data_IF_751602259405
#
_entry.id   IF_751602259405
#
_cell.length_a   1.000
_cell.length_b   1.000
_cell.length_c   1.000
_cell.angle_alpha   90.00
_cell.angle_beta   90.00
_cell.angle_gamma   90.00
#
_symmetry.space_group_name_H-M   'P 1'
#
loop_
_entity.id
_entity.type
_entity.pdbx_description
1 polymer ?
#
# COMPACT_ATOMS: atom_id res chain seq x y z
N UNK A 1 12.95 25.14 14.58
CA UNK A 1 13.11 24.03 13.50
C UNK A 1 11.37 23.30 13.83
N UNK A 2 11.22 23.06 12.41
CA UNK A 2 9.47 22.75 12.45
C UNK A 2 9.95 20.71 12.78
N UNK A 3 8.88 20.53 13.82
CA UNK A 3 8.85 19.28 14.29
C UNK A 3 8.48 18.57 12.85
N UNK A 4 9.32 17.13 12.89
CA UNK A 4 8.83 16.37 11.81
C UNK A 4 7.34 15.70 11.85
N UNK A 5 6.15 15.62 11.07
CA UNK A 5 4.76 15.51 11.22
C UNK A 5 5.07 13.85 11.54
N UNK A 6 4.01 13.56 12.51
CA UNK A 6 3.86 12.30 12.78
C UNK A 6 2.57 11.32 12.21
N UNK A 7 2.54 10.34 11.44
CA UNK A 7 1.59 9.77 10.66
C UNK A 7 0.97 8.71 11.21
N UNK A 8 -0.34 8.34 11.15
CA UNK A 8 -0.91 6.79 10.90
C UNK A 8 -1.02 6.32 9.37
N UNK A 9 0.16 5.27 9.28
CA UNK A 9 0.59 4.73 7.98
C UNK A 9 0.16 3.23 8.21
N UNK A 10 -0.69 3.06 7.14
CA UNK A 10 -1.29 1.90 6.57
C UNK A 10 -0.60 1.51 5.48
N UNK A 11 0.02 0.10 5.33
CA UNK A 11 0.69 0.15 3.82
C UNK A 11 -0.18 -1.06 3.43
N UNK A 12 -0.50 -1.42 1.79
CA UNK A 12 -0.93 -2.16 1.63
C UNK A 12 0.18 -2.97 0.47
N UNK A 13 0.54 -4.23 0.69
CA UNK A 13 1.46 -4.81 -0.53
C UNK A 13 0.85 -6.24 -0.52
N UNK A 14 2.04 -7.05 -2.01
CA UNK A 14 0.91 -8.20 -1.73
C UNK A 14 2.48 -8.77 -3.02
N UNK A 15 2.14 -10.25 -2.55
CA UNK A 15 3.69 -10.97 -3.80
C UNK A 15 3.85 -10.40 -4.85
N UNK A 16 2.44 -10.23 -5.58
CA UNK A 16 2.77 -9.72 -7.21
C UNK A 16 1.98 -9.14 -7.81
N UNK A 17 1.99 -8.98 -8.77
CA UNK A 17 1.10 -7.20 -9.72
C UNK A 17 -0.62 -8.26 -10.04
N UNK A 18 -1.49 -7.20 -9.99
CA UNK A 18 -2.69 -7.46 -10.33
C UNK A 18 -3.18 -8.54 -9.29
N UNK A 19 -2.94 -8.51 -7.99
CA UNK A 19 -3.58 -9.36 -7.08
C UNK A 19 -4.79 -8.71 -6.38
N UNK A 20 -5.02 -7.16 -6.68
CA UNK A 20 -6.47 -6.57 -5.98
C UNK A 20 -5.67 -6.08 -4.81
N UNK A 21 -4.65 -5.28 -4.63
CA UNK A 21 -4.18 -4.65 -4.07
C UNK A 21 -4.88 -3.56 -3.90
N UNK A 22 -4.58 -2.60 -5.21
CA UNK A 22 -5.27 -1.38 -5.36
C UNK A 22 -6.89 -1.50 -4.66
N UNK A 23 -7.43 -2.42 -5.53
CA UNK A 23 -8.50 -2.68 -4.68
C UNK A 23 -8.81 -2.55 -3.17
N UNK A 24 -8.07 -3.36 -1.84
CA UNK A 24 -7.88 -3.36 -0.94
C UNK A 24 -7.66 -2.03 -0.21
N UNK A 25 -7.01 -1.15 -0.97
CA UNK A 25 -7.07 0.16 -0.67
C UNK A 25 -8.69 0.89 -1.02
N UNK A 26 -8.97 0.98 -2.45
CA UNK A 26 -9.80 1.42 -2.40
C UNK A 26 -11.41 1.10 -1.16
N UNK A 27 -11.49 -0.30 -1.23
CA UNK A 27 -12.16 -0.63 0.07
C UNK A 27 -12.18 -0.55 1.29
N UNK A 28 -10.93 -0.36 2.01
CA UNK A 28 -10.67 0.41 2.62
C UNK A 28 -10.92 1.94 3.24
N UNK A 29 -10.74 2.57 2.30
CA UNK A 29 -11.11 4.12 1.74
C UNK A 29 -12.56 4.23 1.92
N UNK A 30 -13.42 3.73 1.16
CA UNK A 30 -14.84 3.54 1.46
C UNK A 30 -15.26 3.10 2.26
N UNK A 31 -14.99 2.48 3.58
CA UNK A 31 -15.78 1.67 4.56
C UNK A 31 -15.21 2.83 5.34
N UNK A 32 -14.08 3.52 5.55
CA UNK A 32 -14.07 4.60 6.26
C UNK A 32 -13.82 5.87 5.95
N UNK A 33 -14.44 6.60 5.54
CA UNK A 33 -14.84 7.71 4.48
C UNK A 33 -14.87 9.04 5.39
N UNK A 34 -14.87 9.00 6.84
CA UNK A 34 -14.36 9.94 8.14
C UNK A 34 -13.38 10.44 8.20
N UNK A 35 -12.19 9.40 7.58
CA UNK A 35 -10.67 9.25 8.16
C UNK A 35 -10.53 10.54 7.15
N UNK A 36 -10.86 10.74 6.02
CA UNK A 36 -10.30 11.84 5.32
C UNK A 36 -8.83 11.45 4.43
N UNK A 37 -8.51 10.24 4.32
CA UNK A 37 -7.39 9.34 4.03
C UNK A 37 -6.42 9.93 3.23
N UNK A 38 -5.42 10.56 2.65
CA UNK A 38 -4.13 10.51 1.96
C UNK A 38 -4.39 9.44 1.32
N UNK A 39 -3.97 8.78 0.15
CA UNK A 39 -3.66 7.89 -0.28
C UNK A 39 -2.81 7.76 -1.38
N UNK A 40 -1.90 7.25 -1.62
CA UNK A 40 -0.14 6.85 -2.28
C UNK A 40 0.06 5.23 -3.00
N UNK A 41 0.07 5.63 -4.60
CA UNK A 41 0.83 4.83 -5.44
C UNK A 41 2.18 4.70 -4.76
N UNK A 42 3.05 3.80 -4.79
CA UNK A 42 4.35 4.12 -5.02
C UNK A 42 4.79 2.52 -5.64
N UNK A 43 5.75 3.41 -6.79
CA UNK A 43 6.27 2.76 -7.62
C UNK A 43 7.48 2.38 -8.20
N UNK A 44 8.08 1.80 -8.84
CA UNK A 44 10.01 1.30 -9.11
C UNK A 44 9.36 1.28 -10.49
N UNK A 45 10.33 1.97 -11.33
CA UNK A 45 10.17 1.80 -12.85
C UNK A 45 11.76 1.90 -12.96
N UNK A 46 11.80 1.10 -14.61
CA UNK A 46 12.94 0.23 -15.11
C UNK A 46 12.84 -0.83 -15.27
N UNK A 47 13.16 -1.84 -15.55
CA UNK A 47 13.66 -3.31 -16.02
C UNK A 47 12.42 -4.10 -16.44
N UNK A 48 11.87 -3.24 -17.31
CA UNK A 48 10.53 -3.82 -17.96
C UNK A 48 9.27 -3.62 -17.39
N UNK A 49 9.37 -1.83 -16.45
CA UNK A 49 8.28 -1.42 -16.03
C UNK A 49 8.45 0.46 -16.42
N UNK A 50 7.04 0.31 -17.07
CA UNK A 50 6.72 1.79 -17.58
C UNK A 50 6.99 2.88 -16.40
N UNK A 51 7.67 4.19 -16.40
CA UNK A 51 7.58 5.02 -15.64
C UNK A 51 6.56 6.15 -15.28
N UNK A 52 5.13 5.91 -16.95
CA UNK A 52 4.27 6.71 -16.95
C UNK A 52 3.30 6.32 -16.63
N UNK A 53 3.08 4.68 -16.61
CA UNK A 53 1.91 4.27 -16.44
C UNK A 53 1.86 2.97 -14.87
N UNK A 54 3.27 2.12 -15.01
CA UNK A 54 3.85 1.32 -14.23
C UNK A 54 3.46 -0.24 -14.64
N UNK A 55 2.76 0.01 -15.95
CA UNK A 55 2.91 -1.60 -16.72
C UNK A 55 4.14 -1.79 -17.27
N UNK A 56 4.12 -2.94 -17.23
CA UNK A 56 5.65 -3.54 -18.47
C UNK A 56 5.79 -3.36 -19.42
N UNK A 57 6.62 -2.62 -19.62
CA UNK A 57 7.14 -1.70 -20.77
C UNK A 57 9.06 -2.18 -20.73
N UNK A 58 9.48 -1.56 -21.98
CA UNK A 58 11.09 -1.50 -21.96
C UNK A 58 11.55 0.05 -22.10
N UNK A 59 10.28 0.70 -22.10
CA UNK A 59 10.64 2.19 -21.84
C UNK A 59 11.59 2.76 -20.80
N UNK A 60 12.83 3.03 -20.53
CA UNK A 60 13.58 3.57 -19.43
C UNK A 60 13.37 5.27 -19.72
N UNK A 61 12.48 5.99 -19.75
CA UNK A 61 12.82 7.70 -19.67
C UNK A 61 13.65 8.13 -18.71
N UNK A 62 15.14 8.59 -19.00
CA UNK A 62 16.02 8.56 -18.28
C UNK A 62 15.43 10.41 -17.86
N UNK A 63 14.63 10.75 -17.33
CA UNK A 63 14.89 12.32 -17.08
C UNK A 63 14.39 12.71 -15.83
N UNK A 64 13.90 11.52 -14.89
CA UNK A 64 14.20 11.81 -13.60
C UNK A 64 14.01 10.62 -12.81
N UNK A 65 14.54 10.64 -11.45
CA UNK A 65 15.19 9.54 -10.36
C UNK A 65 14.44 9.50 -9.98
N UNK A 66 13.09 10.17 -9.03
CA UNK A 66 12.05 10.26 -8.49
C UNK A 66 11.30 11.39 -9.34
N UNK A 67 9.67 11.24 -9.00
CA UNK A 67 8.76 12.25 -9.43
C UNK A 67 7.49 11.81 -8.58
N UNK A 68 6.56 12.90 -7.94
CA UNK A 68 5.66 12.83 -7.31
C UNK A 68 4.46 13.46 -7.71
N UNK A 69 3.65 13.16 -8.23
CA UNK A 69 2.23 13.59 -8.75
C UNK A 69 0.97 13.44 -8.06
N UNK A 70 0.50 14.85 -8.00
CA UNK A 70 -1.16 14.53 -6.69
C UNK A 70 -1.86 14.55 -7.79
N UNK A 71 -3.00 13.48 -7.97
CA UNK A 71 -3.90 13.59 -8.75
C UNK A 71 -4.90 14.30 -8.65
N UNK A 72 -5.29 15.01 -9.77
CA UNK A 72 -6.77 16.02 -9.99
C UNK A 72 -7.91 15.50 -10.07
N UNK A 73 -7.90 14.22 -10.95
CA UNK A 73 -9.11 13.84 -11.19
C UNK A 73 -9.12 12.61 -11.44
N UNK A 74 -10.21 11.81 -10.73
CA UNK A 74 -10.54 10.56 -10.22
C UNK A 74 -11.12 9.62 -11.73
N UNK A 75 -11.35 10.18 -12.50
CA UNK A 75 -11.58 9.55 -13.85
C UNK A 75 -10.55 9.04 -14.91
N UNK A 76 -9.35 9.34 -14.29
CA UNK A 76 -7.99 9.43 -15.00
C UNK A 76 -7.65 7.96 -15.24
N UNK A 77 -8.34 7.30 -14.33
CA UNK A 77 -7.92 5.13 -14.63
C UNK A 77 -6.57 4.81 -14.10
N UNK A 78 -6.06 5.36 -13.50
CA UNK A 78 -4.68 5.24 -12.51
C UNK A 78 -4.95 4.25 -11.50
N UNK A 79 -4.34 3.88 -10.67
CA UNK A 79 -4.78 3.47 -9.61
C UNK A 79 -4.65 4.38 -8.44
N UNK A 80 -3.96 5.39 -8.30
CA UNK A 80 -4.01 6.93 -7.43
C UNK A 80 -5.32 7.43 -7.69
N UNK A 81 -6.07 7.47 -9.18
CA UNK A 81 -7.24 7.88 -9.17
C UNK A 81 -7.88 7.45 -9.10
N UNK A 82 -7.95 5.58 -9.08
CA UNK A 82 -8.79 5.10 -8.36
C UNK A 82 -9.02 5.34 -6.89
N UNK A 83 -7.88 5.47 -6.22
CA UNK A 83 -8.26 6.11 -4.64
C UNK A 83 -9.39 7.07 -4.51
N UNK A 84 -8.87 8.48 -5.36
CA UNK A 84 -10.10 9.31 -4.88
C UNK A 84 -11.68 9.23 -5.96
N UNK A 85 -11.55 8.07 -6.61
CA UNK A 85 -13.18 7.95 -7.09
C UNK A 85 -13.12 7.17 -5.57
N UNK A 86 -12.79 6.01 -4.65
CA UNK A 86 -13.24 5.52 -3.90
C UNK A 86 -13.79 6.32 -2.44
N UNK A 87 -12.77 7.84 -2.61
CA UNK A 87 -13.41 8.96 -1.50
C UNK A 87 -12.08 9.32 -0.71
N UNK A 88 -10.97 8.79 -1.29
CA UNK A 88 -9.63 9.64 -0.27
C UNK A 88 -9.91 10.89 -0.91
N UNK A 89 -9.59 11.47 0.38
CA UNK A 89 -9.42 13.05 0.44
C UNK A 89 -8.79 14.00 -0.63
N UNK A 90 -7.38 13.42 -1.06
CA UNK A 90 -6.08 13.43 -1.36
C UNK A 90 -5.33 11.70 -2.07
N UNK A 91 -4.86 12.45 -3.40
CA UNK A 91 -4.09 10.88 -3.47
C UNK A 91 -2.50 11.39 -4.71
N UNK A 92 -1.51 10.63 -4.39
CA UNK A 92 -0.39 10.91 -5.21
C UNK A 92 -0.15 9.37 -5.67
N UNK A 93 0.74 9.41 -6.57
CA UNK A 93 1.53 8.77 -6.97
C UNK A 93 3.28 9.33 -7.42
N UNK A 94 3.95 8.26 -6.05
CA UNK A 94 5.07 8.14 -6.12
C UNK A 94 5.88 7.00 -7.21
N UNK A 95 6.37 7.69 -8.07
CA UNK A 95 7.67 7.37 -8.89
C UNK A 95 9.00 7.06 -8.62
N UNK A 96 9.73 5.79 -8.89
CA UNK A 96 11.05 5.88 -8.58
C UNK A 96 11.58 5.23 -9.30
N UNK A 97 13.03 5.26 -9.82
CA UNK A 97 13.88 4.47 -10.71
C UNK A 97 14.06 3.05 -9.87
N UNK A 98 14.54 1.95 -10.04
CA UNK A 98 14.50 1.18 -9.17
C UNK A 98 15.80 1.03 -8.77
N UNK A 99 15.91 1.28 -6.97
CA UNK A 99 17.02 1.19 -6.33
C UNK A 99 16.72 2.51 -5.84
N UNK A 100 16.46 3.38 -5.88
CA UNK A 100 16.12 4.53 -5.55
C UNK A 100 14.82 5.15 -4.94
N UNK A 101 14.61 4.00 -4.26
CA UNK A 101 13.42 4.55 -3.13
C UNK A 101 13.55 5.47 -1.87
N UNK A 102 14.81 5.51 -1.91
CA UNK A 102 15.22 6.34 -0.71
C UNK A 102 15.59 7.61 -0.61
N UNK A 103 15.65 8.16 -2.15
CA UNK A 103 15.74 9.38 -2.67
C UNK A 103 14.45 9.76 -2.93
N UNK A 104 13.43 8.97 -3.00
CA UNK A 104 11.92 9.35 -3.05
C UNK A 104 11.30 9.78 -1.88
N UNK A 105 11.83 9.09 -0.65
CA UNK A 105 11.17 9.63 0.16
C UNK A 105 11.83 10.62 1.04
N UNK A 106 12.16 11.32 0.86
CA UNK A 106 12.51 13.17 1.34
C UNK A 106 11.68 13.43 0.37
N UNK A 107 11.28 13.29 -0.88
CA UNK A 107 10.00 14.18 -2.03
C UNK A 107 8.37 13.83 -1.60
N UNK A 108 8.39 12.69 -1.02
CA UNK A 108 7.11 11.94 -0.25
C UNK A 108 7.20 13.19 0.91
N UNK A 109 7.93 13.19 1.79
CA UNK A 109 7.51 14.08 3.25
C UNK A 109 7.41 15.34 2.87
N UNK A 110 8.00 16.10 2.14
CA UNK A 110 8.05 17.79 2.17
C UNK A 110 7.14 17.58 1.03
N UNK A 111 6.46 17.10 0.13
CA UNK A 111 4.83 16.93 -0.65
C UNK A 111 3.24 16.49 0.48
N UNK A 112 3.66 15.63 1.36
CA UNK A 112 3.19 15.57 2.65
C UNK A 112 3.14 16.53 3.56
N UNK A 113 3.76 17.20 3.77
CA UNK A 113 4.65 18.85 4.95
C UNK A 113 3.34 19.12 4.19
N UNK A 114 3.63 19.89 3.38
CA UNK A 114 2.81 20.82 2.11
C UNK A 114 1.11 20.66 2.28
N UNK A 115 1.14 19.55 2.60
CA UNK A 115 -0.51 18.80 2.58
C UNK A 115 -1.38 19.42 3.57
N UNK A 116 -0.40 19.19 4.61
CA UNK A 116 -1.26 19.91 5.69
C UNK A 116 -1.69 21.37 6.01
N UNK A 117 -2.78 21.26 6.59
CA UNK A 117 -3.31 22.49 6.60
C UNK A 117 -3.68 23.07 8.15
N UNK A 118 -2.94 22.20 9.14
CA UNK A 118 -3.18 22.47 10.77
C UNK A 118 -2.16 21.74 11.59
N UNK A 119 -2.07 21.72 12.91
CA UNK A 119 -1.63 21.23 13.71
C UNK A 119 -1.05 19.51 13.26
N UNK A 120 0.22 18.96 13.96
CA UNK A 120 0.53 17.50 13.91
C UNK A 120 -0.75 16.94 14.33
N UNK A 121 -1.39 16.66 15.33
CA UNK A 121 -2.24 16.08 16.30
C UNK A 121 -3.63 15.45 15.23
N UNK A 122 -3.68 16.56 14.33
CA UNK A 122 -4.63 16.36 12.57
C UNK A 122 -4.44 16.02 11.96
N UNK A 123 -3.23 15.07 11.53
CA UNK A 123 -2.33 14.67 10.66
C UNK A 123 -3.47 13.70 10.00
N UNK A 124 -4.12 13.67 8.89
CA UNK A 124 -5.22 12.62 8.24
C UNK A 124 -4.11 11.05 8.14
N UNK A 125 -4.93 10.20 8.03
CA UNK A 125 -4.08 8.90 8.18
C UNK A 125 -2.92 8.25 6.40
N UNK A 126 -2.60 8.05 6.70
CA UNK A 126 -1.88 7.63 5.28
C UNK A 126 -2.35 5.99 5.22
N UNK A 127 -2.88 5.84 3.81
CA UNK A 127 -2.74 4.54 3.04
C UNK A 127 -1.88 4.32 1.89
N UNK A 128 -0.65 3.63 1.64
CA UNK A 128 0.02 3.15 0.92
C UNK A 128 -0.12 2.05 0.18
N UNK A 129 0.28 1.96 -1.08
CA UNK A 129 0.12 0.89 -1.78
C UNK A 129 1.53 0.78 -2.45
N UNK A 130 2.58 -0.39 -1.94
CA UNK A 130 3.89 -0.58 -2.06
C UNK A 130 4.38 -1.69 -1.23
N UNK A 131 5.07 -2.78 -2.17
CA UNK A 131 5.96 -3.58 -1.49
C UNK A 131 7.32 -2.90 -0.89
N UNK A 132 7.58 -2.36 -1.21
CA UNK A 132 9.09 -1.57 -1.21
C UNK A 132 8.89 -0.74 -0.08
N UNK A 133 8.57 0.20 0.18
CA UNK A 133 8.29 0.92 1.16
C UNK A 133 8.35 0.06 2.31
N UNK A 134 8.24 -1.26 2.67
CA UNK A 134 8.65 -2.36 4.27
C UNK A 134 10.20 -2.17 4.27
N UNK A 135 10.54 -1.85 3.56
CA UNK A 135 12.16 -1.95 3.78
C UNK A 135 12.88 -0.43 4.48
N UNK A 136 11.92 0.47 4.20
CA UNK A 136 12.56 1.88 4.63
C UNK A 136 11.66 2.46 6.36
N UNK A 137 10.91 1.71 6.28
CA UNK A 137 9.58 2.35 7.33
C UNK A 137 8.79 1.09 7.93
N UNK A 138 8.53 1.28 9.31
CA UNK A 138 7.78 0.27 9.91
C UNK A 138 6.38 1.13 9.94
N UNK A 139 5.40 0.65 9.28
CA UNK A 139 3.75 1.33 9.17
C UNK A 139 3.17 0.96 10.60
N UNK A 140 2.33 1.53 11.29
CA UNK A 140 1.23 1.19 11.91
C UNK A 140 0.40 -0.04 11.75
N UNK A 141 0.06 -0.47 10.61
CA UNK A 141 -0.47 -1.51 10.25
C UNK A 141 0.16 -1.87 8.37
N UNK A 142 0.61 -2.83 8.46
CA UNK A 142 0.74 -4.07 6.57
C UNK A 142 -0.37 -5.03 6.60
N UNK A 143 -0.73 -4.89 5.04
CA UNK A 143 -1.84 -5.61 4.97
C UNK A 143 -0.76 -6.73 3.91
N UNK A 144 -0.69 -8.38 3.87
CA UNK A 144 -0.03 -8.86 2.54
C UNK A 144 -1.13 -9.47 1.90
N UNK A 145 -1.84 -8.73 0.51
CA UNK A 145 -2.39 -9.79 -0.18
C UNK A 145 -1.62 -10.36 -1.23
N UNK A 146 -2.73 -11.90 -0.91
CA UNK A 146 -1.93 -13.10 -1.44
C UNK A 146 -3.09 -13.85 -2.57
N UNK A 147 -2.75 -14.00 -3.71
CA UNK A 147 -3.38 -14.74 -4.73
C UNK A 147 -3.42 -16.45 -4.86
N UNK A 148 -3.32 -17.38 -4.09
CA UNK A 148 -3.08 -18.67 -4.31
C UNK A 148 -2.79 -19.26 -6.00
N UNK A 149 -3.82 -18.50 -6.80
CA UNK A 149 -3.95 -19.16 -7.85
C UNK A 149 -2.43 -18.19 -8.78
N UNK A 150 -1.79 -17.13 -8.35
CA UNK A 150 -0.84 -16.74 -8.84
C UNK A 150 0.94 -17.42 -8.51
N UNK A 151 1.28 -17.72 -9.26
CA UNK A 151 2.64 -19.00 -8.97
C UNK A 151 4.17 -17.62 -8.16
N UNK A 152 3.98 -17.04 -9.31
CA UNK A 152 5.12 -15.74 -9.26
C UNK A 152 5.06 -14.86 -8.11
N UNK A 153 6.22 -15.01 -7.13
CA UNK A 153 6.35 -13.95 -6.19
C UNK A 153 8.04 -13.48 -5.63
N UNK A 154 7.51 -11.92 -5.87
CA UNK A 154 8.48 -11.15 -5.87
C UNK A 154 9.25 -11.05 -4.92
N UNK A 155 10.54 -10.91 -5.32
CA UNK A 155 11.80 -10.78 -3.73
C UNK A 155 11.11 -9.93 -2.98
N UNK A 156 10.85 -8.34 -3.46
CA UNK A 156 10.39 -7.79 -1.95
C UNK A 156 9.47 -8.35 -1.63
N UNK A 157 8.34 -8.90 -1.76
CA UNK A 157 7.16 -8.91 -0.94
C UNK A 157 7.66 -10.32 -0.07
N UNK A 158 8.74 -11.49 -0.46
CA UNK A 158 9.25 -12.03 0.40
C UNK A 158 9.23 -11.64 1.75
N UNK A 159 10.52 -10.68 1.72
CA UNK A 159 11.32 -9.92 2.66
C UNK A 159 10.52 -9.00 3.40
N UNK A 160 9.49 -8.75 3.38
CA UNK A 160 8.05 -8.15 4.23
C UNK A 160 7.06 -9.05 4.14
N UNK A 161 6.91 -10.25 4.19
CA UNK A 161 5.71 -11.01 4.11
C UNK A 161 5.51 -11.64 6.07
N UNK A 162 7.16 -11.64 6.59
CA UNK A 162 6.47 -12.47 8.20
C UNK A 162 6.53 -10.58 9.29
N UNK A 163 6.57 -9.48 8.31
CA UNK A 163 6.35 -8.11 9.58
C UNK A 163 4.37 -7.94 8.96
N UNK A 164 4.09 -8.60 8.00
CA UNK A 164 2.38 -8.40 7.48
C UNK A 164 1.58 -8.66 8.99
N UNK A 165 0.86 -7.74 9.50
CA UNK A 165 -0.04 -7.60 10.66
C UNK A 165 -1.22 -8.83 10.21
N UNK A 166 -1.88 -8.64 8.99
CA UNK A 166 -2.92 -9.63 8.97
C UNK A 166 -2.68 -9.63 7.06
N UNK A 167 -2.88 -11.04 6.81
CA UNK A 167 -2.55 -11.75 5.60
C UNK A 167 -4.36 -11.59 4.48
N UNK A 168 -4.66 -10.89 3.16
CA UNK A 168 -5.40 -10.80 2.56
C UNK A 168 -5.62 -12.25 1.26
N UNK A 169 -5.61 -12.71 1.70
CA UNK A 169 -6.56 -13.81 0.57
C UNK A 169 -7.60 -13.70 -0.49
N UNK A 170 -6.57 -13.36 -1.51
CA UNK A 170 -7.33 -13.62 -3.01
C UNK A 170 -8.38 -14.85 -3.67
N UNK A 171 -9.48 -14.85 -3.01
CA UNK A 171 -9.85 -16.79 -3.59
C UNK A 171 -9.80 -17.40 -2.58
N UNK A 172 -10.48 -18.43 -2.74
CA UNK A 172 -11.21 -19.62 -1.43
C UNK A 172 -9.82 -20.44 -0.92
N UNK A 173 -9.39 -20.48 0.04
CA UNK A 173 -8.45 -21.58 0.46
C UNK A 173 -9.25 -22.33 1.16
N UNK A 174 -9.87 -23.32 1.37
CA UNK A 174 -10.38 -24.06 2.05
C UNK A 174 -10.01 -24.73 3.44
N UNK A 175 -8.38 -24.38 3.32
CA UNK A 175 -7.71 -24.59 4.23
C UNK A 175 -6.46 -23.70 4.19
N UNK A 176 -6.13 -22.83 5.32
CA UNK A 176 -5.19 -22.06 4.69
C UNK A 176 -3.64 -22.91 5.26
N UNK A 177 -3.72 -24.07 5.31
CA UNK A 177 -2.64 -25.47 5.95
C UNK A 177 -2.29 -25.57 4.35
N UNK A 178 -3.35 -25.83 3.34
CA UNK A 178 -2.64 -26.37 2.20
C UNK A 178 -2.30 -25.27 1.04
N UNK A 179 -1.67 -24.32 2.08
CA UNK A 179 -1.10 -23.11 1.13
C UNK A 179 -0.58 -23.78 -0.31
N UNK A 180 -0.14 -23.24 -1.14
CA UNK A 180 0.74 -23.96 -2.28
C UNK A 180 1.84 -23.93 -2.08
N UNK A 181 2.45 -25.45 -2.47
CA UNK A 181 3.62 -25.81 -2.51
C UNK A 181 4.90 -24.29 -3.06
N UNK A 182 4.39 -23.57 -3.87
CA UNK A 182 4.96 -22.68 -4.32
C UNK A 182 5.10 -21.34 -3.83
N UNK A 183 4.29 -20.96 -2.38
CA UNK A 183 4.54 -19.94 -2.06
C UNK A 183 5.39 -19.98 -0.38
N UNK A 184 5.82 -21.36 -0.62
CA UNK A 184 7.37 -21.94 0.67
C UNK A 184 6.94 -20.69 1.64
N UNK A 185 5.89 -20.42 2.20
CA UNK A 185 5.61 -20.04 3.24
C UNK A 185 5.79 -20.76 4.63
N UNK A 186 6.25 -20.30 5.33
CA UNK A 186 6.68 -21.68 7.07
C UNK A 186 4.77 -21.52 7.01
N UNK A 187 4.61 -22.90 7.43
CA UNK A 187 2.93 -23.00 8.02
C UNK A 187 2.84 -22.60 9.29
N UNK A 188 3.48 -22.05 9.70
CA UNK A 188 3.67 -21.30 11.08
C UNK A 188 3.07 -19.75 10.74
N UNK A 189 3.36 -19.60 9.59
CA UNK A 189 3.28 -18.09 9.32
C UNK A 189 1.63 -18.08 9.27
N UNK A 190 1.32 -18.63 8.19
CA UNK A 190 -0.26 -18.76 8.23
C UNK A 190 -0.84 -18.95 9.17
N UNK A 191 -0.27 -19.80 10.39
CA UNK A 191 -1.05 -19.96 11.55
C UNK A 191 -0.80 -18.68 12.88
N UNK A 192 -0.12 -18.44 12.75
CA UNK A 192 0.45 -17.51 13.53
C UNK A 192 -0.46 -15.77 13.19
N UNK A 193 -0.38 -15.43 11.87
CA UNK A 193 -1.35 -14.05 11.43
C UNK A 193 -2.59 -14.46 11.09
N UNK A 194 -3.41 -13.53 11.34
CA UNK A 194 -4.55 -13.20 10.78
C UNK A 194 -4.72 -13.66 9.39
N UNK A 195 -5.53 -13.88 8.99
CA UNK A 195 -5.82 -14.64 7.34
C UNK A 195 -7.27 -14.11 7.29
N UNK A 196 -7.49 -13.19 5.89
CA UNK A 196 -8.74 -13.38 5.74
C UNK A 196 -9.08 -13.51 4.76
N UNK A 197 -10.14 -14.36 3.75
CA UNK A 197 -10.94 -14.29 2.65
C UNK A 197 -11.57 -12.88 1.95
N UNK A 198 -10.87 -12.28 0.53
CA UNK A 198 -11.86 -11.67 0.27
C UNK A 198 -12.20 -10.93 -0.96
N UNK A 199 -13.14 -11.38 -1.52
CA UNK A 199 -13.17 -11.38 -3.22
C UNK A 199 -13.70 -9.68 -3.31
N UNK A 200 -13.44 -9.95 -4.83
CA UNK A 200 -13.47 -8.70 -5.20
C UNK A 200 -14.67 -7.88 -4.87
N UNK A 201 -15.49 -7.00 -4.68
CA UNK A 201 -16.96 -6.71 -4.77
C UNK A 201 -17.43 -7.14 -3.20
N UNK A 202 -16.71 -7.69 -2.45
CA UNK A 202 -17.34 -8.03 -0.74
C UNK A 202 -16.95 -7.25 -0.04
N UNK A 203 -17.60 -6.89 1.21
CA UNK A 203 -17.17 -6.00 2.03
C UNK A 203 -15.91 -6.50 3.19
N UNK A 204 -15.28 -5.17 3.44
CA UNK A 204 -14.21 -5.24 4.02
C UNK A 204 -14.45 -6.33 5.26
N UNK A 205 -13.29 -7.77 5.41
CA UNK A 205 -13.36 -8.78 6.49
C UNK A 205 -13.60 -8.09 7.51
N UNK A 206 -14.52 -8.06 8.56
CA UNK A 206 -15.15 -8.04 10.31
C UNK A 206 -13.10 -7.93 10.83
N UNK A 207 -11.91 -8.77 11.01
CA UNK A 207 -10.64 -9.13 11.39
C UNK A 207 -9.87 -7.43 10.51
N UNK A 208 -10.06 -7.23 9.68
CA UNK A 208 -9.57 -6.27 8.41
C UNK A 208 -9.80 -4.62 9.63
N UNK A 209 -11.56 -4.37 9.48
CA UNK A 209 -12.12 -3.66 10.14
C UNK A 209 -11.22 -3.15 11.75
N UNK A 210 -11.67 -3.92 12.41
CA UNK A 210 -11.19 -4.18 13.57
C UNK A 210 -9.56 -3.34 13.53
N UNK A 211 -8.79 -3.99 12.78
CA UNK A 211 -7.55 -3.77 13.00
C UNK A 211 -7.18 -1.81 12.45
N UNK A 212 -7.88 -1.84 11.49
CA UNK A 212 -7.87 -0.05 11.16
C UNK A 212 -8.70 1.01 11.72
N UNK A 213 -9.97 0.22 12.70
CA UNK A 213 -10.36 1.32 13.47
C UNK A 213 -9.19 1.57 14.54
N UNK A 214 -8.98 0.47 15.14
CA UNK A 214 -7.25 0.58 16.13
C UNK A 214 -6.11 1.73 15.66
N UNK A 215 -5.80 1.24 14.83
CA UNK A 215 -5.08 2.51 14.01
C UNK A 215 -5.87 3.71 13.92
N UNK A 216 -6.45 3.86 13.66
CA UNK A 216 -7.80 5.31 13.60
C UNK A 216 -7.84 5.83 14.51
N UNK A 217 -8.19 5.62 15.77
CA UNK A 217 -7.77 5.77 17.07
C UNK A 217 -6.72 6.33 18.27
N UNK A 218 -5.45 5.45 17.47
CA UNK A 218 -4.17 5.78 18.21
C UNK A 218 -3.77 7.27 17.18
N UNK A 219 -2.86 7.81 17.97
CA UNK A 219 -2.01 8.91 17.70
C UNK A 219 -1.20 8.86 16.95
N UNK A 220 -0.97 9.44 15.95
CA UNK A 220 -0.06 9.42 15.01
C UNK A 220 1.43 9.11 15.41
N UNK A 221 2.00 8.26 15.15
CA UNK A 221 3.34 7.66 15.74
C UNK A 221 4.48 7.41 14.68
N UNK A 222 3.81 7.37 13.43
CA UNK A 222 5.14 7.04 12.16
C UNK A 222 5.72 8.56 11.98
N UNK A 223 6.69 8.55 12.02
CA UNK A 223 8.24 9.33 10.89
C UNK A 223 8.43 9.13 9.67
N UNK A 224 7.75 10.07 8.68
CA UNK A 224 7.98 9.38 7.01
C UNK A 224 9.31 10.12 7.11
#
# INVERSE_FOLDING_TARGET
MSATPHWRVIVVGGHTRSIGKTQLVCDIISTFPQANWIAGKITQYGHGVCAQNGNDCDCAPDEHICAIEWEAHPELGTDSARFLAAGAKRSFWLRTKQGFLAEGLPLMRDALKHSLSGPEEDSPPLILESNSLMQFLKPSLYFAVIDPAREDFKSSARVALDRADALVLRGSMDDPAAAPSWIKLPANLLRTKPSVSQREGEALPEPLHVLIERVLQSPPSIAI
#
